data_IF_694228479369
#
_entry.id   IF_694228479369
#
_cell.length_a   1.000
_cell.length_b   1.000
_cell.length_c   1.000
_cell.angle_alpha   90.00
_cell.angle_beta   90.00
_cell.angle_gamma   90.00
#
_symmetry.space_group_name_H-M   'P 1'
#
loop_
_entity.id
_entity.type
_entity.pdbx_description
1 polymer ?
#
# COMPACT_ATOMS: atom_id res chain seq x y z
N UNK A 1 -28.53 -8.39 8.84
CA UNK A 1 -27.27 -7.68 8.80
C UNK A 1 -26.00 -8.42 8.28
N UNK A 2 -25.21 -8.11 7.31
CA UNK A 2 -24.37 -8.75 6.65
C UNK A 2 -22.90 -8.28 7.76
N UNK A 3 -22.61 -9.63 8.44
CA UNK A 3 -21.21 -9.26 8.80
C UNK A 3 -19.92 -9.46 7.96
N UNK A 4 -18.67 -8.30 8.37
CA UNK A 4 -17.66 -8.76 7.64
C UNK A 4 -17.68 -9.54 6.34
N UNK A 5 -17.82 -8.67 5.32
CA UNK A 5 -17.18 -9.20 3.87
C UNK A 5 -16.32 -10.52 4.26
N UNK A 6 -15.26 -9.96 5.07
CA UNK A 6 -14.08 -11.23 4.95
C UNK A 6 -13.82 -11.68 6.00
N UNK A 7 -14.17 -12.95 6.11
CA UNK A 7 -14.03 -13.34 7.83
C UNK A 7 -12.47 -14.24 7.81
N UNK A 8 -12.05 -14.20 9.39
CA UNK A 8 -10.10 -14.14 9.73
C UNK A 8 -10.15 -15.83 8.89
N UNK A 9 -8.96 -15.88 8.66
CA UNK A 9 -8.60 -17.12 8.35
C UNK A 9 -8.73 -18.46 9.59
N UNK A 10 -9.38 -18.72 10.40
CA UNK A 10 -9.82 -19.89 11.39
C UNK A 10 -9.30 -21.37 10.29
N UNK A 11 -8.04 -21.67 11.11
CA UNK A 11 -7.89 -22.78 10.88
C UNK A 11 -6.49 -23.42 9.74
N UNK A 12 -5.72 -22.23 9.22
CA UNK A 12 -4.83 -22.29 8.52
C UNK A 12 -3.68 -22.56 9.03
N UNK A 13 -3.19 -21.74 10.23
CA UNK A 13 -1.82 -22.26 11.18
C UNK A 13 -2.16 -22.40 12.90
N UNK A 14 -1.43 -23.27 13.03
CA UNK A 14 -0.96 -23.59 14.25
C UNK A 14 -0.73 -21.64 14.87
N UNK A 15 0.96 -21.23 14.65
CA UNK A 15 1.32 -20.36 14.87
C UNK A 15 1.61 -19.07 13.82
N UNK A 16 1.40 -18.03 14.44
CA UNK A 16 1.60 -16.46 13.95
C UNK A 16 2.95 -15.94 14.05
N UNK A 17 3.90 -15.50 13.30
CA UNK A 17 4.99 -15.06 13.34
C UNK A 17 4.75 -13.59 12.38
N UNK A 18 5.57 -13.01 13.25
CA UNK A 18 6.38 -11.06 13.37
C UNK A 18 7.27 -11.45 13.10
N UNK A 19 8.04 -10.76 11.97
CA UNK A 19 9.61 -10.21 12.14
C UNK A 19 9.77 -9.28 11.00
N UNK A 20 10.35 -8.09 11.62
CA UNK A 20 11.36 -7.24 10.84
C UNK A 20 11.57 -8.29 9.11
N UNK A 21 11.46 -7.59 7.96
CA UNK A 21 11.22 -8.45 6.82
C UNK A 21 13.01 -8.51 6.23
N UNK A 22 13.42 -7.47 6.58
CA UNK A 22 15.56 -7.79 6.89
C UNK A 22 15.27 -8.87 7.91
N UNK A 23 15.03 -9.81 8.67
CA UNK A 23 15.43 -10.87 9.69
C UNK A 23 14.73 -11.86 9.49
N UNK A 24 13.20 -11.98 8.22
CA UNK A 24 12.41 -12.99 8.15
C UNK A 24 13.36 -14.09 7.52
N UNK A 25 13.46 -15.32 8.53
CA UNK A 25 13.89 -16.04 7.99
C UNK A 25 12.82 -17.91 7.14
N UNK A 26 11.93 -16.72 7.18
CA UNK A 26 10.35 -17.41 6.28
C UNK A 26 10.20 -16.88 5.46
N UNK A 27 9.35 -16.96 4.08
CA UNK A 27 8.77 -16.00 3.52
C UNK A 27 7.61 -15.90 3.48
N UNK A 28 7.40 -14.27 3.68
CA UNK A 28 6.20 -13.99 4.60
C UNK A 28 5.18 -14.59 3.50
N UNK A 29 3.79 -14.18 3.93
CA UNK A 29 2.10 -14.18 3.23
C UNK A 29 1.85 -12.72 2.79
N UNK A 30 2.24 -11.94 3.84
CA UNK A 30 2.00 -10.35 3.71
C UNK A 30 2.95 -9.75 4.41
N UNK A 31 3.37 -8.41 3.92
CA UNK A 31 3.94 -7.38 4.42
C UNK A 31 3.50 -6.30 5.20
N UNK A 32 3.55 -5.67 5.78
CA UNK A 32 3.10 -5.06 6.68
C UNK A 32 3.89 -3.28 6.42
N UNK A 33 3.81 -2.29 6.01
CA UNK A 33 4.30 -0.90 5.60
C UNK A 33 3.61 -0.22 7.35
N UNK A 34 4.20 0.27 7.84
CA UNK A 34 3.68 1.55 8.84
C UNK A 34 4.75 2.40 7.87
N UNK A 35 3.99 3.53 7.47
CA UNK A 35 4.10 4.71 6.60
C UNK A 35 3.71 6.04 6.61
N UNK A 36 4.33 7.07 6.18
CA UNK A 36 3.40 8.03 6.19
C UNK A 36 2.60 8.06 4.38
N UNK A 37 1.68 9.20 4.79
CA UNK A 37 1.00 9.49 2.55
C UNK A 37 1.79 9.20 1.88
N UNK A 38 2.98 10.35 1.88
CA UNK A 38 4.06 9.94 1.11
C UNK A 38 4.72 8.74 0.40
N UNK A 39 5.24 8.00 1.24
CA UNK A 39 5.59 6.68 1.19
C UNK A 39 4.35 5.81 0.84
N UNK A 40 3.07 6.07 1.45
CA UNK A 40 2.27 4.76 0.89
C UNK A 40 1.72 5.39 -0.27
N UNK A 41 1.77 6.28 -0.78
CA UNK A 41 1.12 6.59 -2.68
C UNK A 41 2.81 6.01 -3.45
N UNK A 42 4.17 5.87 -2.77
CA UNK A 42 4.80 5.25 -3.70
C UNK A 42 4.46 3.55 -3.47
N UNK A 43 4.51 3.16 -2.76
CA UNK A 43 4.05 1.93 -2.45
C UNK A 43 2.91 1.56 -3.39
N UNK A 44 1.90 1.98 -3.47
CA UNK A 44 0.40 2.13 -4.52
C UNK A 44 0.70 2.01 -5.69
N UNK A 45 1.32 3.22 -6.20
CA UNK A 45 1.72 3.53 -7.57
C UNK A 45 2.72 2.45 -8.12
N UNK A 46 3.74 1.60 -7.08
CA UNK A 46 4.70 0.70 -7.42
C UNK A 46 3.92 -0.63 -7.60
N UNK A 47 3.15 -0.89 -6.96
CA UNK A 47 2.29 -2.30 -6.97
C UNK A 47 1.58 -2.20 -8.47
N UNK A 48 1.06 -1.12 -8.47
CA UNK A 48 0.03 -1.09 -9.72
C UNK A 48 0.08 -0.70 -11.12
N UNK A 49 2.02 -0.02 -10.98
CA UNK A 49 2.20 -0.33 -11.85
C UNK A 49 2.72 -0.51 -13.55
N UNK A 50 2.32 -2.29 -13.14
CA UNK A 50 2.51 -3.23 -13.86
C UNK A 50 0.99 -3.21 -14.68
N UNK A 51 0.00 -3.62 -14.06
CA UNK A 51 -1.20 -4.09 -14.12
C UNK A 51 -1.68 -2.54 -15.18
N UNK A 52 -1.30 -1.70 -14.22
CA UNK A 52 -2.73 -0.10 -14.10
C UNK A 52 -3.95 -0.29 -13.68
N UNK A 53 -3.98 -1.70 -13.13
CA UNK A 53 -5.30 -1.48 -12.36
C UNK A 53 -5.49 -1.19 -11.13
N UNK A 54 -6.90 -0.10 -11.12
CA UNK A 54 -6.84 0.59 -9.92
C UNK A 54 -7.07 -0.22 -8.35
N UNK A 55 -6.45 0.22 -7.35
CA UNK A 55 -6.60 -0.40 -6.18
C UNK A 55 -7.75 -0.39 -5.60
N UNK A 56 -8.31 -1.75 -5.13
CA UNK A 56 -9.51 -2.06 -4.26
C UNK A 56 -8.93 -2.03 -3.11
N UNK A 57 -9.58 -0.98 -2.11
CA UNK A 57 -8.98 -1.22 -0.39
C UNK A 57 -10.22 -1.47 0.33
N UNK A 58 -10.00 -1.68 1.77
CA UNK A 58 -11.01 -1.77 2.58
C UNK A 58 -10.50 -1.18 3.86
N UNK A 59 -10.27 0.16 4.26
CA UNK A 59 -10.02 0.98 4.86
C UNK A 59 -10.32 0.93 6.37
N UNK A 60 -11.74 0.10 6.57
CA UNK A 60 -13.00 0.22 7.56
C UNK A 60 -12.76 -1.06 8.35
N UNK A 61 -13.03 -0.76 9.36
CA UNK A 61 -12.83 -1.96 10.76
C UNK A 61 -11.62 -1.96 11.69
N UNK A 62 -11.40 -2.69 12.47
CA UNK A 62 -9.95 -2.87 13.21
C UNK A 62 -9.00 -3.41 12.56
N UNK A 63 -8.09 -2.36 13.22
CA UNK A 63 -7.02 -2.58 12.36
C UNK A 63 -5.98 -3.91 12.39
N UNK A 64 -5.96 -4.95 13.17
CA UNK A 64 -6.13 -6.36 12.29
C UNK A 64 -6.35 -6.55 11.60
N UNK A 65 -8.01 -6.69 11.04
CA UNK A 65 -8.55 -7.07 9.73
C UNK A 65 -8.06 -6.37 8.70
N UNK A 66 -7.76 -5.12 8.83
CA UNK A 66 -7.82 -4.19 7.49
C UNK A 66 -6.01 -4.27 7.25
N UNK A 67 -5.62 -4.62 7.93
CA UNK A 67 -3.87 -4.66 8.20
C UNK A 67 -3.38 -6.40 7.96
N UNK A 68 -4.06 -6.76 8.42
CA UNK A 68 -3.72 -8.86 8.46
C UNK A 68 -4.68 -9.48 7.41
N UNK A 69 -5.87 -9.42 8.11
CA UNK A 69 -6.76 -10.37 7.66
C UNK A 69 -7.49 -10.49 6.36
N UNK A 70 -7.67 -8.70 5.64
CA UNK A 70 -7.99 -8.75 4.22
C UNK A 70 -7.11 -8.60 3.24
N UNK A 71 -5.65 -8.53 3.82
CA UNK A 71 -4.55 -8.38 2.66
C UNK A 71 -4.50 -9.99 2.40
N UNK A 72 -4.13 -11.13 3.31
CA UNK A 72 -4.33 -12.39 3.51
C UNK A 72 -5.21 -13.33 3.03
N UNK A 73 -6.22 -13.27 3.44
CA UNK A 73 -7.62 -13.35 2.59
C UNK A 73 -8.22 -13.67 1.26
N UNK A 74 -7.66 -12.31 0.87
CA UNK A 74 -7.72 -11.25 -0.60
C UNK A 74 -6.55 -11.93 -1.84
N UNK A 75 -5.83 -11.69 -1.29
CA UNK A 75 -4.77 -11.59 -2.00
C UNK A 75 -4.07 -10.33 -2.58
N UNK A 76 -5.60 -9.31 -1.80
CA UNK A 76 -5.06 -7.83 -2.39
C UNK A 76 -4.12 -6.99 -1.79
N UNK A 77 -3.98 -5.86 -2.39
CA UNK A 77 -3.36 -4.67 -1.58
C UNK A 77 -4.18 -4.40 -0.70
N UNK A 78 -4.08 -3.53 0.41
CA UNK A 78 -4.50 -2.99 1.05
C UNK A 78 -4.17 -1.49 2.26
N UNK A 79 -4.77 -0.41 2.14
CA UNK A 79 -4.17 0.94 2.99
C UNK A 79 -5.22 1.11 3.73
N UNK A 80 -5.18 1.06 4.96
CA UNK A 80 -5.39 1.10 6.16
C UNK A 80 -5.32 2.48 7.19
N UNK A 81 -5.63 3.56 7.34
CA UNK A 81 -5.92 4.37 8.60
C UNK A 81 -5.26 3.65 9.96
N UNK A 82 -5.68 2.71 10.12
CA UNK A 82 -5.66 2.22 11.52
C UNK A 82 -7.36 2.46 12.33
N UNK A 83 -8.12 1.84 13.01
CA UNK A 83 -9.26 2.17 14.30
C UNK A 83 -8.91 3.29 14.80
N UNK A 84 -9.63 3.64 15.47
CA UNK A 84 -9.53 5.01 16.39
C UNK A 84 -8.98 4.39 17.90
N UNK A 85 -9.56 3.04 18.10
CA UNK A 85 -9.14 2.34 19.32
C UNK A 85 -7.55 2.04 19.21
N UNK A 86 -7.17 0.87 18.28
CA UNK A 86 -5.86 0.80 18.04
C UNK A 86 -5.15 1.95 17.96
N UNK A 87 -5.42 3.24 17.34
CA UNK A 87 -4.46 4.39 17.60
C UNK A 87 -4.45 4.91 19.05
N UNK A 88 -5.56 5.18 19.68
CA UNK A 88 -5.76 5.46 21.36
C UNK A 88 -4.48 4.59 22.25
N UNK A 89 -4.64 3.54 21.79
CA UNK A 89 -4.11 2.19 22.82
C UNK A 89 -2.54 1.93 22.36
N UNK A 90 -2.58 2.33 21.65
CA UNK A 90 -1.16 2.01 20.99
C UNK A 90 -0.27 3.26 20.60
N UNK A 91 1.21 2.91 20.41
CA UNK A 91 1.86 4.53 19.82
C UNK A 91 2.11 4.42 18.67
N UNK A 92 1.11 4.66 17.94
CA UNK A 92 0.88 4.69 16.68
C UNK A 92 0.49 6.60 16.60
N UNK A 93 1.56 7.08 15.56
CA UNK A 93 1.49 8.15 15.08
C UNK A 93 0.72 8.94 14.37
N UNK A 94 0.00 10.52 14.73
CA UNK A 94 -0.98 10.83 13.52
C UNK A 94 -0.78 10.79 12.27
N UNK A 95 0.36 10.76 12.04
CA UNK A 95 0.90 10.83 10.62
C UNK A 95 1.29 9.42 10.19
N UNK A 96 1.45 8.31 10.55
CA UNK A 96 1.32 6.69 10.38
C UNK A 96 0.10 6.35 9.87
N UNK A 97 0.36 5.73 8.45
CA UNK A 97 -0.62 4.58 7.65
C UNK A 97 0.47 3.21 7.78
N UNK A 98 -1.20 2.35 7.31
CA UNK A 98 -0.29 1.03 6.77
C UNK A 98 -0.87 0.30 5.69
N UNK A 99 -0.05 0.10 4.77
CA UNK A 99 0.37 -0.34 3.79
C UNK A 99 0.44 -2.21 3.99
N UNK A 100 -0.63 -2.86 3.50
CA UNK A 100 0.06 -4.35 3.91
C UNK A 100 0.04 -4.64 1.98
N UNK A 101 1.08 -5.53 1.70
CA UNK A 101 1.15 -5.81 0.53
C UNK A 101 1.42 -7.45 0.62
N UNK A 102 0.67 -8.60 0.12
CA UNK A 102 0.52 -10.05 -0.23
C UNK A 102 2.24 -10.32 -0.90
N UNK A 103 3.03 -10.99 -0.28
CA UNK A 103 4.32 -11.12 -0.60
C UNK A 103 5.16 -11.40 -2.05
N UNK A 104 3.52 -11.44 -2.96
CA UNK A 104 4.35 -11.78 -4.36
C UNK A 104 3.97 -10.34 -5.15
N UNK A 105 3.45 -9.03 -4.16
CA UNK A 105 3.55 -7.70 -4.97
C UNK A 105 4.51 -7.13 -4.74
N UNK A 106 5.18 -7.69 -3.66
CA UNK A 106 6.22 -7.00 -3.19
C UNK A 106 7.59 -7.26 -3.98
N UNK A 107 7.67 -8.20 -4.86
CA UNK A 107 8.51 -8.43 -5.87
C UNK A 107 8.49 -7.53 -6.82
N UNK A 108 7.18 -7.50 -7.55
CA UNK A 108 6.32 -6.48 -8.75
C UNK A 108 7.01 -5.29 -8.50
N UNK A 109 6.51 -4.85 -6.72
CA UNK A 109 6.84 -3.39 -6.53
C UNK A 109 8.65 -2.92 -6.82
N UNK A 110 9.20 -3.95 -6.21
CA UNK A 110 10.42 -3.67 -6.21
C UNK A 110 11.01 -3.85 -7.52
N UNK A 111 10.91 -4.24 -8.51
CA UNK A 111 11.19 -4.56 -10.06
C UNK A 111 10.94 -3.22 -10.59
N UNK A 112 9.68 -2.66 -10.47
CA UNK A 112 9.25 -1.24 -10.76
C UNK A 112 9.78 -0.09 -10.59
N UNK A 113 11.05 0.01 -9.60
CA UNK A 113 10.89 1.04 -9.02
C UNK A 113 12.42 1.84 -10.06
N UNK A 114 12.70 1.43 -10.79
CA UNK A 114 13.92 2.79 -11.70
C UNK A 114 12.68 2.67 -13.25
N UNK A 115 11.60 2.56 -13.17
CA UNK A 115 10.57 2.32 -14.22
C UNK A 115 9.20 3.47 -14.20
N UNK A 116 9.02 3.55 -12.74
CA UNK A 116 8.11 4.19 -12.33
C UNK A 116 8.49 5.49 -11.38
N UNK A 117 7.51 6.62 -11.50
CA UNK A 117 7.78 7.85 -11.49
C UNK A 117 8.01 7.59 -9.42
N UNK A 118 7.11 7.34 -9.02
CA UNK A 118 7.05 7.15 -7.41
C UNK A 118 8.01 5.94 -7.17
N UNK A 119 8.93 5.83 -7.98
CA UNK A 119 10.22 4.85 -7.65
C UNK A 119 11.42 6.09 -7.91
N UNK A 120 12.40 6.06 -9.20
CA UNK A 120 13.13 6.37 -9.52
C UNK A 120 13.52 6.72 -10.67
N UNK A 121 11.97 6.69 -11.52
CA UNK A 121 12.32 7.33 -12.95
C UNK A 121 11.87 8.48 -13.21
N UNK A 122 12.78 9.28 -14.42
CA UNK A 122 12.23 11.02 -14.84
C UNK A 122 10.71 11.34 -15.17
N UNK A 123 10.41 11.58 -14.22
CA UNK A 123 9.04 12.07 -14.85
C UNK A 123 9.07 13.29 -16.51
N UNK A 124 8.39 13.10 -17.09
CA UNK A 124 8.63 13.90 -18.59
C UNK A 124 6.89 14.44 -18.61
N UNK A 125 6.65 15.73 -19.03
CA UNK A 125 6.06 15.91 -19.18
C UNK A 125 5.00 15.87 -21.06
N UNK A 126 4.30 15.44 -21.53
CA UNK A 126 3.91 15.22 -22.97
C UNK A 126 4.20 16.44 -23.42
N UNK A 127 4.40 16.63 -24.35
CA UNK A 127 4.35 18.18 -25.20
C UNK A 127 2.76 18.87 -25.16
N UNK A 128 1.72 17.90 -25.54
CA UNK A 128 0.66 18.65 -25.57
C UNK A 128 0.16 19.16 -24.17
N UNK A 129 0.69 18.54 -22.80
CA UNK A 129 0.66 18.98 -21.95
C UNK A 129 1.33 20.11 -21.52
N UNK A 130 2.33 20.48 -21.96
CA UNK A 130 2.96 21.56 -22.16
C UNK A 130 2.38 22.85 -22.59
N UNK A 131 1.50 22.26 -23.95
CA UNK A 131 1.27 23.43 -24.51
C UNK A 131 -0.59 23.72 -24.06
N UNK A 132 -0.77 22.65 -23.18
CA UNK A 132 -1.66 22.86 -22.27
C UNK A 132 -1.97 24.40 -21.24
N UNK A 133 -0.51 24.10 -20.48
CA UNK A 133 -0.15 24.23 -19.68
C UNK A 133 0.33 25.90 -19.70
N UNK A 134 1.46 26.22 -20.81
CA UNK A 134 1.66 27.88 -21.98
C UNK A 134 -0.05 28.60 -21.68
N UNK A 135 -0.97 27.72 -22.78
CA UNK A 135 -1.91 28.20 -22.94
C UNK A 135 -3.05 28.61 -22.22
N UNK A 136 -2.97 28.43 -20.43
CA UNK A 136 -3.86 29.05 -19.63
C UNK A 136 -3.39 29.78 -19.17
N UNK A 137 -1.67 30.24 -19.23
CA UNK A 137 -0.62 30.92 -18.41
C UNK A 137 -0.17 30.64 -17.06
N UNK A 138 0.06 29.35 -16.85
CA UNK A 138 0.65 28.72 -15.85
C UNK A 138 2.04 28.09 -15.96
N UNK A 139 3.08 27.83 -14.87
CA UNK A 139 4.26 27.57 -14.67
C UNK A 139 4.67 26.32 -15.02
N UNK A 140 5.52 25.93 -15.55
CA UNK A 140 5.82 24.43 -15.70
C UNK A 140 6.09 23.45 -14.56
N UNK A 141 5.38 22.45 -13.95
CA UNK A 141 5.65 21.71 -12.67
C UNK A 141 7.32 21.51 -12.30
N UNK A 142 7.70 21.26 -11.68
CA UNK A 142 9.00 20.33 -11.43
C UNK A 142 8.67 19.29 -11.11
N UNK A 143 9.62 18.37 -11.80
CA UNK A 143 8.69 16.82 -12.08
C UNK A 143 9.79 15.44 -12.38
#
# INVERSE_FOLDING_TARGET
MALAKIKPPTGMAEHIIFAPLNKAELKPDVVIFICNSWQAARLVHLVTFETGVPLECDPSGSLCRSVITYPLITGKVNVSFGDITARKMSNISEDELFVTLPYIYLKSAVEHIPFCTAGTAKGRIPEAMKELIKSQGGEMPEI
#
